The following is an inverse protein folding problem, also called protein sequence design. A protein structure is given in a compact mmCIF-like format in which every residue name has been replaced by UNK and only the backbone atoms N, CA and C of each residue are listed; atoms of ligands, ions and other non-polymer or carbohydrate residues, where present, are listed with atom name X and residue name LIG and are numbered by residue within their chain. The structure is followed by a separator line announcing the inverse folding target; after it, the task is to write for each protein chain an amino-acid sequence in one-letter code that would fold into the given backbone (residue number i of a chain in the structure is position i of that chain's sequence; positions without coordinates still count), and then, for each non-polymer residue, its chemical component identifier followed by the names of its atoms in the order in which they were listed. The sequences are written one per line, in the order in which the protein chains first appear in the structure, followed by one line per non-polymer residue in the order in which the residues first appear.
data_IF_133327463742
#
_entry.id   IF_133327463742
#
_cell.length_a   1.000
_cell.length_b   1.000
_cell.length_c   1.000
_cell.angle_alpha   90.00
_cell.angle_beta   90.00
_cell.angle_gamma   90.00
#
_symmetry.space_group_name_H-M   'P 1'
#
loop_
_entity.id
_entity.type
_entity.pdbx_description
1 polymer ?
#
# COMPACT_ATOMS: atom_id res chain seq x y z
N UNK A 1 3.30 -87.76 10.38
CA UNK A 1 2.79 -87.26 9.23
C UNK A 1 2.54 -85.90 9.52
N UNK A 2 3.64 -84.74 8.38
CA UNK A 2 2.95 -83.18 8.09
C UNK A 2 3.03 -82.38 9.45
N UNK A 3 3.83 -81.68 9.79
CA UNK A 3 4.66 -80.17 9.05
C UNK A 3 3.51 -79.26 8.66
N UNK A 4 3.02 -78.62 8.52
CA UNK A 4 3.87 -77.33 7.66
C UNK A 4 3.39 -75.98 8.20
N UNK A 5 4.35 -75.26 8.99
CA UNK A 5 4.66 -74.04 9.40
C UNK A 5 4.23 -73.16 7.83
N UNK A 6 3.60 -72.15 7.95
CA UNK A 6 3.25 -70.79 6.91
C UNK A 6 3.78 -69.60 7.59
N UNK A 7 5.15 -69.03 7.19
CA UNK A 7 5.53 -68.18 7.64
C UNK A 7 5.17 -66.72 6.77
N UNK A 8 4.64 -65.77 7.26
CA UNK A 8 3.97 -64.96 6.24
C UNK A 8 4.87 -63.64 7.22
N UNK A 9 5.51 -63.32 6.12
CA UNK A 9 6.16 -62.39 6.17
C UNK A 9 6.00 -60.89 6.31
N UNK A 10 5.73 -60.42 7.38
CA UNK A 10 5.84 -58.89 7.46
C UNK A 10 6.73 -57.93 6.53
N UNK A 11 5.80 -57.39 5.34
CA UNK A 11 6.50 -56.33 5.03
C UNK A 11 6.24 -54.67 5.49
N UNK A 12 7.37 -54.63 6.52
CA UNK A 12 7.18 -52.88 7.16
C UNK A 12 7.46 -51.99 5.77
N UNK A 13 6.02 -51.26 5.59
CA UNK A 13 6.33 -50.28 4.57
C UNK A 13 7.05 -48.88 5.88
N UNK A 14 8.12 -48.71 5.61
CA UNK A 14 8.55 -47.55 6.03
C UNK A 14 7.83 -46.25 5.71
N UNK A 15 6.70 -45.69 6.37
CA UNK A 15 5.89 -44.63 6.37
C UNK A 15 6.76 -43.94 7.46
N UNK A 16 7.77 -42.74 6.33
CA UNK A 16 8.81 -41.80 6.51
C UNK A 16 7.49 -40.51 6.95
N UNK A 17 6.50 -40.72 8.45
CA UNK A 17 6.28 -40.00 9.17
C UNK A 17 6.68 -38.78 9.09
N UNK A 18 6.44 -37.25 8.45
CA UNK A 18 6.46 -36.19 8.86
C UNK A 18 5.62 -36.14 9.38
N UNK A 19 5.89 -35.55 10.67
CA UNK A 19 5.02 -35.25 12.22
C UNK A 19 4.71 -34.21 11.56
N UNK A 20 3.59 -34.13 11.62
CA UNK A 20 2.59 -32.64 11.43
C UNK A 20 3.01 -31.71 12.82
N UNK A 21 3.42 -30.73 12.85
CA UNK A 21 4.09 -29.95 13.69
C UNK A 21 2.59 -29.35 14.67
N UNK A 22 2.76 -29.70 16.10
CA UNK A 22 1.43 -29.52 16.86
C UNK A 22 0.57 -27.99 16.77
N UNK A 23 -0.81 -28.25 16.96
CA UNK A 23 -1.06 -26.91 16.50
C UNK A 23 -0.98 -25.57 17.34
N UNK A 24 -0.45 -25.76 18.73
CA UNK A 24 0.40 -24.63 19.42
C UNK A 24 1.63 -24.00 18.68
N UNK A 25 2.31 -25.15 18.38
CA UNK A 25 3.41 -25.07 17.43
C UNK A 25 3.40 -23.94 16.06
N UNK A 26 2.31 -24.25 15.48
CA UNK A 26 1.86 -23.80 13.91
C UNK A 26 1.58 -22.51 14.46
N UNK A 27 0.81 -22.57 15.11
CA UNK A 27 0.78 -20.89 15.71
C UNK A 27 1.22 -19.97 16.28
N UNK A 28 2.44 -20.46 17.35
CA UNK A 28 3.42 -19.59 17.40
C UNK A 28 4.56 -19.46 16.34
N UNK A 29 4.68 -20.65 15.13
CA UNK A 29 5.09 -20.33 13.79
C UNK A 29 4.76 -18.89 13.49
N UNK A 30 3.38 -18.87 12.93
CA UNK A 30 2.27 -18.20 12.07
C UNK A 30 2.72 -16.65 12.98
N UNK A 31 2.40 -16.61 14.19
CA UNK A 31 2.68 -15.50 15.01
C UNK A 31 4.26 -14.81 15.32
N UNK A 32 5.18 -15.27 14.84
CA UNK A 32 6.28 -15.69 14.48
C UNK A 32 6.48 -14.63 13.61
N UNK A 33 6.26 -15.33 12.22
CA UNK A 33 6.12 -15.04 10.87
C UNK A 33 5.29 -13.69 10.14
N UNK A 34 4.39 -14.05 11.14
CA UNK A 34 3.28 -12.63 11.27
C UNK A 34 4.41 -11.23 11.78
N UNK A 35 4.39 -11.85 12.73
CA UNK A 35 6.12 -10.53 13.56
C UNK A 35 6.64 -10.18 13.25
N UNK A 36 7.45 -10.53 12.68
CA UNK A 36 8.82 -10.55 11.61
C UNK A 36 8.59 -10.09 10.03
N UNK A 37 6.95 -10.27 10.14
CA UNK A 37 7.06 -9.20 8.64
C UNK A 37 6.20 -8.23 8.71
N UNK A 38 5.94 -7.74 10.30
CA UNK A 38 5.46 -6.56 10.84
C UNK A 38 6.88 -5.97 11.30
N UNK A 39 8.06 -6.28 11.67
CA UNK A 39 9.50 -5.78 12.13
C UNK A 39 10.21 -5.38 11.18
N UNK A 40 9.91 -5.06 9.78
CA UNK A 40 10.27 -4.36 9.00
C UNK A 40 9.55 -2.81 8.72
N UNK A 41 9.05 -2.18 9.23
CA UNK A 41 9.26 -0.66 9.19
C UNK A 41 10.06 0.06 9.28
N UNK A 42 11.30 0.31 8.50
CA UNK A 42 11.54 1.21 7.91
C UNK A 42 11.14 2.48 9.05
N UNK A 43 11.98 3.49 9.31
CA UNK A 43 10.84 4.77 9.73
C UNK A 43 10.70 5.48 8.22
N UNK A 44 9.57 5.28 7.81
CA UNK A 44 9.30 5.51 5.84
C UNK A 44 9.38 7.40 5.48
N UNK A 45 10.38 7.09 4.58
CA UNK A 45 10.29 8.41 3.88
C UNK A 45 9.04 8.85 3.62
N UNK A 46 8.39 9.65 3.68
CA UNK A 46 7.53 10.38 3.59
C UNK A 46 7.64 11.67 2.70
N UNK A 47 6.44 12.32 1.69
CA UNK A 47 6.78 12.97 1.02
C UNK A 47 6.70 14.38 1.60
N UNK A 48 7.29 15.71 0.58
CA UNK A 48 6.70 17.17 1.54
C UNK A 48 5.19 16.93 1.12
N UNK A 49 4.40 17.50 2.25
CA UNK A 49 3.04 17.40 2.57
C UNK A 49 2.69 18.39 1.39
N UNK A 50 3.18 19.78 1.40
CA UNK A 50 2.31 20.86 0.43
C UNK A 50 2.98 21.50 -0.04
N UNK A 51 2.73 21.97 -0.80
CA UNK A 51 3.59 22.86 -2.12
C UNK A 51 2.96 24.46 -1.98
N UNK A 52 3.21 25.40 -2.15
CA UNK A 52 2.21 26.56 -2.53
C UNK A 52 3.62 27.28 -3.53
N UNK A 53 3.18 28.13 -4.56
CA UNK A 53 3.84 28.83 -5.21
C UNK A 53 3.07 30.16 -5.38
N UNK A 54 4.11 31.09 -5.58
CA UNK A 54 3.85 32.50 -5.39
C UNK A 54 4.83 33.24 -6.63
N UNK A 55 4.36 34.04 -7.61
CA UNK A 55 5.19 34.32 -8.66
C UNK A 55 5.09 36.12 -7.84
N UNK A 56 6.12 36.47 -7.96
CA UNK A 56 6.52 38.28 -7.94
C UNK A 56 6.79 38.50 -9.60
N UNK A 57 6.11 39.36 -10.30
CA UNK A 57 6.16 39.79 -11.57
C UNK A 57 7.14 41.41 -11.41
N UNK A 58 7.40 41.78 -10.46
CA UNK A 58 8.18 42.79 -10.81
C UNK A 58 9.81 42.27 -11.05
N UNK A 59 9.50 41.35 -9.69
CA UNK A 59 11.36 40.72 -9.45
C UNK A 59 11.32 39.94 -10.06
N UNK A 60 10.55 38.86 -10.70
CA UNK A 60 10.50 38.15 -11.83
C UNK A 60 11.03 36.84 -10.96
N UNK A 61 10.50 36.89 -9.86
CA UNK A 61 11.03 35.53 -8.75
C UNK A 61 9.75 34.75 -8.62
N UNK A 62 9.94 33.15 -8.75
CA UNK A 62 8.84 32.58 -8.10
C UNK A 62 9.33 31.84 -7.09
N UNK A 63 8.34 32.17 -5.86
CA UNK A 63 8.94 31.49 -4.34
C UNK A 63 8.19 30.07 -4.21
N UNK A 64 8.66 28.98 -4.19
CA UNK A 64 8.64 27.77 -3.83
C UNK A 64 8.39 27.72 -2.29
N UNK A 65 6.91 27.48 -1.54
CA UNK A 65 7.16 26.90 -0.05
C UNK A 65 6.75 25.58 0.23
N UNK A 66 7.32 24.89 0.75
CA UNK A 66 7.30 23.84 1.13
C UNK A 66 6.40 23.51 2.70
N UNK A 67 6.31 22.18 2.57
CA UNK A 67 6.09 22.04 4.00
C UNK A 67 6.64 20.43 3.90
N UNK A 68 7.63 20.11 4.60
CA UNK A 68 8.21 18.45 4.53
C UNK A 68 8.60 18.70 6.27
N UNK A 69 7.78 17.99 6.90
CA UNK A 69 8.18 17.76 8.62
C UNK A 69 9.02 16.57 8.77
N UNK A 70 10.36 17.03 9.32
CA UNK A 70 11.26 16.00 9.35
C UNK A 70 12.09 15.99 10.69
N UNK A 71 12.91 14.82 10.74
CA UNK A 71 13.56 14.48 12.46
C UNK A 71 14.81 15.16 12.49
N UNK A 72 15.15 15.14 10.96
CA UNK A 72 17.14 15.36 11.05
C UNK A 72 16.86 16.59 9.28
N UNK A 73 17.00 17.46 9.29
CA UNK A 73 16.93 18.14 8.18
C UNK A 73 18.45 18.19 7.01
N UNK A 74 19.49 17.17 7.88
CA UNK A 74 20.55 16.87 7.01
C UNK A 74 20.25 15.18 6.74
N UNK A 75 19.70 14.86 7.12
CA UNK A 75 19.70 13.08 6.59
C UNK A 75 18.27 12.53 6.01
N UNK A 76 17.12 13.65 6.20
CA UNK A 76 15.81 13.21 5.49
C UNK A 76 15.74 14.86 4.98
N UNK A 77 15.41 14.84 3.90
CA UNK A 77 15.36 16.22 3.14
C UNK A 77 14.55 15.97 2.16
N UNK A 78 14.31 17.73 1.04
CA UNK A 78 14.43 17.74 -0.38
C UNK A 78 15.42 17.86 -0.73
N UNK A 79 15.75 16.71 -1.50
CA UNK A 79 17.03 17.08 -2.40
C UNK A 79 16.90 17.66 -3.86
N UNK A 80 16.24 17.69 -4.52
CA UNK A 80 15.47 17.88 -5.67
C UNK A 80 14.29 19.03 -5.87
N UNK A 81 14.74 19.77 -6.58
CA UNK A 81 13.51 20.74 -7.15
C UNK A 81 13.58 20.93 -8.47
N UNK A 82 12.91 20.62 -9.20
CA UNK A 82 12.37 20.71 -10.67
C UNK A 82 11.29 21.86 -11.23
N UNK A 83 11.84 22.66 -11.63
CA UNK A 83 10.99 24.00 -12.24
C UNK A 83 11.17 23.99 -13.68
N UNK A 84 9.64 23.88 -13.77
CA UNK A 84 9.47 23.45 -15.63
C UNK A 84 8.78 24.91 -16.08
N UNK A 85 8.82 25.66 -16.75
CA UNK A 85 8.50 26.64 -17.72
C UNK A 85 8.10 26.80 -18.90
N UNK A 86 6.98 26.59 -19.00
CA UNK A 86 5.99 26.18 -20.70
C UNK A 86 7.24 24.37 -21.33
N UNK A 87 7.35 23.26 -20.10
CA UNK A 87 7.90 22.15 -20.50
C UNK A 87 8.92 22.26 -20.39
N UNK A 88 10.11 23.47 -20.04
CA UNK A 88 11.51 23.64 -20.24
C UNK A 88 11.45 23.36 -18.59
N UNK A 89 12.65 22.36 -18.62
CA UNK A 89 12.58 22.12 -17.17
C UNK A 89 14.15 22.29 -16.80
N UNK A 90 14.28 23.35 -15.37
CA UNK A 90 15.32 23.41 -14.57
C UNK A 90 15.45 22.97 -13.53
N UNK A 91 16.79 21.70 -12.70
CA UNK A 91 17.09 21.51 -12.24
C UNK A 91 17.55 21.92 -10.82
N UNK A 92 17.49 21.95 -9.41
CA UNK A 92 17.97 22.25 -8.41
C UNK A 92 18.06 21.67 -7.24
N UNK A 93 19.87 21.06 -6.94
CA UNK A 93 20.03 19.95 -6.30
C UNK A 93 20.59 20.76 -4.87
N UNK A 94 19.93 19.69 -3.80
CA UNK A 94 20.18 20.48 -2.26
C UNK A 94 20.68 18.95 -1.55
N UNK A 95 21.59 19.69 -0.47
CA UNK A 95 21.91 18.11 0.45
C UNK A 95 21.64 18.74 1.88
N UNK A 96 20.79 19.33 2.07
CA UNK A 96 20.04 19.35 3.04
C UNK A 96 18.72 20.26 3.07
N UNK A 97 17.66 20.39 3.72
CA UNK A 97 16.54 21.74 3.92
C UNK A 97 17.04 22.42 4.69
N UNK A 98 16.42 23.65 5.13
CA UNK A 98 16.81 24.99 5.93
C UNK A 98 16.01 24.67 6.98
N UNK A 99 14.62 23.97 7.28
CA UNK A 99 13.91 24.11 8.71
C UNK A 99 14.12 22.66 8.73
N UNK A 100 13.08 21.80 9.66
CA UNK A 100 12.81 20.70 10.40
C UNK A 100 10.77 20.58 9.48
N UNK A 101 10.58 21.85 8.94
CA UNK A 101 9.13 21.87 8.76
C UNK A 101 8.96 22.55 7.68
N UNK A 102 8.30 24.10 7.45
CA UNK A 102 8.10 24.78 6.43
C UNK A 102 9.58 26.06 5.84
N UNK A 103 9.87 25.68 4.72
CA UNK A 103 10.90 26.23 4.12
C UNK A 103 10.16 27.09 2.82
N UNK A 104 11.29 27.88 1.95
CA UNK A 104 10.79 28.76 1.24
C UNK A 104 12.13 29.09 0.03
N UNK A 105 11.93 28.12 -0.86
CA UNK A 105 12.90 28.26 -2.15
C UNK A 105 12.25 29.94 -2.99
N UNK A 106 13.60 30.60 -3.35
CA UNK A 106 13.66 31.41 -4.48
C UNK A 106 14.00 31.51 -5.87
N UNK A 107 13.23 31.71 -6.51
CA UNK A 107 14.06 31.48 -8.25
C UNK A 107 14.07 32.24 -9.17
N UNK A 108 14.97 32.86 -9.14
CA UNK A 108 14.65 33.90 -10.96
C UNK A 108 14.37 33.02 -11.77
N UNK A 109 12.70 33.40 -12.23
CA UNK A 109 12.58 32.83 -13.58
C UNK A 109 11.46 34.03 -13.99
N UNK A 110 12.44 33.82 -15.46
CA UNK A 110 11.54 35.63 -16.31
C UNK A 110 10.32 34.65 -16.94
N UNK A 111 9.06 35.15 -16.30
CA UNK A 111 8.00 34.23 -16.96
C UNK A 111 7.14 35.69 -17.50
N UNK A 112 5.99 35.27 -18.10
CA UNK A 112 5.00 36.51 -18.85
C UNK A 112 3.40 35.80 -18.49
N UNK A 113 2.82 37.01 -18.47
CA UNK A 113 1.11 36.44 -18.04
C UNK A 113 0.27 35.17 -19.20
N UNK A 114 0.12 34.24 -18.74
CA UNK A 114 0.01 33.15 -19.72
C UNK A 114 1.19 31.63 -19.54
N UNK A 115 2.23 32.28 -19.07
CA UNK A 115 2.98 30.99 -19.12
C UNK A 115 2.69 30.31 -17.71
N UNK A 116 2.90 28.96 -18.46
CA UNK A 116 2.53 27.67 -17.39
C UNK A 116 3.73 27.31 -16.45
N UNK A 117 3.68 27.48 -14.91
CA UNK A 117 4.82 26.84 -14.34
C UNK A 117 4.41 25.82 -13.46
N UNK A 118 5.55 24.34 -13.78
CA UNK A 118 5.36 23.53 -12.68
C UNK A 118 6.13 23.18 -11.82
N UNK A 119 6.03 22.70 -10.60
CA UNK A 119 7.05 22.76 -9.92
C UNK A 119 6.91 21.14 -9.09
N UNK A 120 8.23 20.37 -8.96
CA UNK A 120 8.19 19.21 -8.48
C UNK A 120 9.03 19.26 -7.46
N UNK A 121 8.80 18.54 -6.17
CA UNK A 121 9.91 18.59 -5.27
C UNK A 121 10.00 16.87 -4.96
N UNK A 122 11.06 16.64 -4.71
CA UNK A 122 11.40 15.25 -4.55
C UNK A 122 12.42 15.23 -2.89
N UNK A 123 11.93 13.83 -2.05
CA UNK A 123 12.72 13.87 -0.74
C UNK A 123 13.83 13.13 -1.07
N UNK A 124 15.04 12.76 -0.57
CA UNK A 124 16.35 11.77 -0.44
C UNK A 124 15.54 10.91 -0.08
N UNK A 125 14.95 10.43 0.72
CA UNK A 125 14.48 8.88 1.02
C UNK A 125 13.74 8.41 0.61
N UNK A 126 12.77 9.31 -0.38
CA UNK A 126 11.64 9.03 -1.57
C UNK A 126 10.41 9.89 -0.86
N UNK A 127 9.62 9.72 -2.11
CA UNK A 127 7.93 10.99 -2.17
C UNK A 127 8.80 11.86 -2.86
N UNK A 128 7.58 12.78 -3.55
CA UNK A 128 7.76 13.89 -4.34
C UNK A 128 5.97 14.63 -4.36
N UNK A 129 6.26 15.95 -4.34
CA UNK A 129 5.38 16.87 -5.03
C UNK A 129 4.96 17.85 -6.00
N UNK A 130 3.98 17.74 -6.16
CA UNK A 130 3.79 18.75 -7.51
C UNK A 130 3.19 20.23 -7.29
N UNK A 131 3.62 20.99 -7.64
CA UNK A 131 2.60 22.36 -8.05
C UNK A 131 2.57 23.06 -9.60
N UNK A 132 1.25 23.75 -9.93
CA UNK A 132 1.34 24.58 -10.78
C UNK A 132 0.64 25.49 -11.02
N UNK A 133 0.99 26.27 -11.64
CA UNK A 133 0.66 27.92 -11.14
C UNK A 133 0.73 28.50 -13.47
N UNK A 134 -0.14 28.98 -13.25
CA UNK A 134 -0.10 30.15 -14.28
C UNK A 134 -0.04 31.60 -14.56
N UNK A 135 0.77 32.31 -14.85
CA UNK A 135 1.22 33.40 -14.62
C UNK A 135 0.01 34.49 -14.83
N UNK A 136 0.12 35.85 -13.98
CA UNK A 136 -0.91 36.37 -14.50
C UNK A 136 -2.32 35.90 -14.24
N UNK A 137 -2.66 34.86 -14.40
CA UNK A 137 -3.74 34.65 -14.64
C UNK A 137 -4.61 34.96 -12.99
N UNK A 138 -6.70 34.71 -13.08
CA UNK A 138 -6.74 34.01 -11.75
C UNK A 138 -5.68 33.15 -10.96
N UNK A 139 -5.25 33.71 -9.53
CA UNK A 139 -5.29 32.38 -8.91
C UNK A 139 -5.85 30.84 -8.84
N UNK A 140 -5.84 30.30 -10.00
CA UNK A 140 -6.37 29.35 -10.49
C UNK A 140 -5.46 28.15 -9.34
N UNK A 141 -4.95 28.36 -8.54
CA UNK A 141 -4.56 26.97 -7.92
C UNK A 141 -5.50 26.04 -8.73
N UNK A 142 -5.42 25.11 -9.39
CA UNK A 142 -5.89 24.35 -10.35
C UNK A 142 -6.00 23.14 -9.67
N UNK A 143 -6.67 23.21 -8.20
CA UNK A 143 -6.97 22.43 -7.17
C UNK A 143 -7.26 20.45 -7.65
N UNK A 144 -5.45 19.95 -8.28
CA UNK A 144 -5.94 18.65 -9.05
C UNK A 144 -6.77 18.38 -7.70
N UNK A 145 -8.13 17.58 -8.21
CA UNK A 145 -9.42 17.22 -7.30
C UNK A 145 -8.28 16.26 -6.31
N UNK A 146 -8.93 16.68 -5.39
CA UNK A 146 -8.06 15.50 -3.84
C UNK A 146 -8.90 14.10 -4.41
N UNK A 147 -8.36 13.04 -5.07
CA UNK A 147 -8.88 12.09 -5.20
C UNK A 147 -8.87 10.93 -3.89
N UNK A 148 -7.47 11.31 -3.25
CA UNK A 148 -7.02 10.44 -1.95
C UNK A 148 -7.79 10.15 -0.55
N UNK A 149 -8.91 11.10 -0.71
CA UNK A 149 -9.82 10.74 0.77
C UNK A 149 -11.27 9.27 -0.02
N UNK A 150 -11.24 9.66 -1.28
CA UNK A 150 -11.78 8.31 -2.01
C UNK A 150 -11.29 7.06 -1.87
N UNK A 151 -9.97 7.13 -2.17
CA UNK A 151 -9.02 6.31 -1.99
C UNK A 151 -8.80 5.61 -0.96
N UNK A 152 -8.61 6.25 0.10
CA UNK A 152 -8.63 6.06 1.35
C UNK A 152 -9.75 5.35 1.87
N UNK A 153 -11.44 6.31 1.36
CA UNK A 153 -12.52 5.32 2.08
C UNK A 153 -12.85 3.96 1.03
N UNK A 154 -12.75 4.10 0.20
CA UNK A 154 -12.37 3.00 -0.95
C UNK A 154 -11.68 0.97 -0.11
N UNK A 155 -10.35 1.56 0.35
CA UNK A 155 -9.18 0.90 0.80
C UNK A 155 -10.17 0.29 2.17
N UNK A 156 -10.05 1.66 3.18
CA UNK A 156 -10.90 1.20 4.52
C UNK A 156 -12.16 0.55 4.63
N UNK A 157 -13.48 0.63 3.62
CA UNK A 157 -14.30 -0.07 3.45
C UNK A 157 -13.94 -1.39 2.84
N UNK A 158 -12.70 -1.52 2.55
CA UNK A 158 -12.43 -3.14 1.82
C UNK A 158 -12.29 -3.82 3.18
N UNK A 159 -11.24 -3.18 3.94
CA UNK A 159 -10.87 -3.80 5.24
C UNK A 159 -11.82 -3.68 6.03
N UNK A 160 -12.82 -2.99 6.13
CA UNK A 160 -13.87 -2.99 6.97
C UNK A 160 -14.48 -4.40 6.52
N UNK A 161 -14.93 -4.96 5.36
CA UNK A 161 -15.79 -5.77 4.61
C UNK A 161 -14.80 -7.42 5.19
N UNK A 162 -13.60 -6.78 4.98
CA UNK A 162 -12.33 -7.98 5.19
C UNK A 162 -13.03 -8.64 6.57
N UNK A 163 -13.09 -8.07 7.68
CA UNK A 163 -12.73 -7.95 9.06
C UNK A 163 -14.42 -8.54 9.13
N UNK A 164 -15.03 -8.11 8.75
CA UNK A 164 -16.75 -8.77 8.79
C UNK A 164 -16.99 -9.72 7.90
N UNK A 165 -16.45 -10.47 6.89
CA UNK A 165 -16.05 -11.65 6.26
C UNK A 165 -15.71 -12.70 7.07
N UNK A 166 -14.46 -11.98 7.82
CA UNK A 166 -13.71 -13.43 9.37
C UNK A 166 -14.35 -13.19 10.07
N UNK A 167 -15.41 -12.37 10.77
CA UNK A 167 -16.32 -12.77 11.58
C UNK A 167 -17.30 -13.38 11.36
N UNK A 168 -17.67 -13.04 10.80
CA UNK A 168 -19.02 -14.12 10.28
C UNK A 168 -18.92 -15.84 9.74
N UNK A 169 -17.24 -15.70 9.38
CA UNK A 169 -16.69 -17.72 9.15
C UNK A 169 -16.49 -17.72 10.46
N UNK A 170 -15.88 -17.00 11.09
CA UNK A 170 -15.81 -17.50 13.34
C UNK A 170 -17.25 -17.98 13.79
N UNK A 171 -18.16 -16.97 13.88
CA UNK A 171 -19.05 -16.77 14.57
C UNK A 171 -20.13 -17.55 13.88
N UNK A 172 -20.29 -18.35 12.27
CA UNK A 172 -20.98 -18.90 11.92
C UNK A 172 -22.69 -18.92 12.10
N UNK A 173 -23.14 -17.38 12.58
CA UNK A 173 -24.45 -17.13 12.77
C UNK A 173 -24.89 -16.27 11.87
N UNK A 174 -26.02 -16.27 11.19
CA UNK A 174 -27.14 -17.36 11.36
C UNK A 174 -26.40 -18.87 10.80
N UNK A 175 -26.75 -20.17 11.56
CA UNK A 175 -26.00 -21.01 10.71
C UNK A 175 -26.71 -21.60 9.27
N UNK A 176 -27.41 -20.86 8.89
CA UNK A 176 -27.92 -21.48 7.09
C UNK A 176 -27.27 -19.95 6.19
N UNK A 177 -27.09 -19.12 6.72
CA UNK A 177 -26.43 -17.73 5.98
C UNK A 177 -24.96 -17.14 5.86
N UNK A 178 -24.40 -18.09 6.91
CA UNK A 178 -22.66 -17.59 6.91
C UNK A 178 -21.91 -17.60 5.90
N UNK A 179 -21.98 -18.47 5.09
CA UNK A 179 -21.49 -19.33 3.85
C UNK A 179 -21.50 -18.12 2.74
N UNK A 180 -22.83 -17.80 2.53
CA UNK A 180 -23.43 -16.92 1.70
C UNK A 180 -22.67 -15.64 2.16
N UNK A 181 -22.89 -15.00 3.16
CA UNK A 181 -22.61 -13.90 3.94
C UNK A 181 -20.94 -13.53 3.45
N UNK A 182 -20.19 -14.43 4.20
CA UNK A 182 -18.95 -14.50 4.04
C UNK A 182 -18.51 -14.60 2.76
N UNK A 183 -19.21 -14.96 1.85
CA UNK A 183 -18.86 -15.27 0.36
C UNK A 183 -18.96 -14.05 -0.22
N UNK A 184 -19.91 -13.08 -0.08
CA UNK A 184 -20.48 -11.98 -0.56
C UNK A 184 -19.93 -10.83 -0.31
N UNK A 185 -19.80 -10.67 0.92
CA UNK A 185 -19.02 -9.67 2.04
C UNK A 185 -17.69 -9.80 1.55
N UNK A 186 -16.53 -10.51 1.18
CA UNK A 186 -15.30 -11.09 1.51
C UNK A 186 -15.35 -10.41 -1.15
N UNK A 187 -16.35 -10.99 -1.20
CA UNK A 187 -15.65 -10.83 -2.84
C UNK A 187 -16.01 -9.02 -3.43
N UNK A 188 -17.18 -8.40 -2.81
CA UNK A 188 -17.05 -7.09 -2.60
C UNK A 188 -16.58 -6.42 -2.08
N UNK A 189 -15.69 -6.76 -0.80
CA UNK A 189 -14.57 -5.98 -0.10
C UNK A 189 -12.55 -6.19 -0.87
N UNK A 190 -13.12 -7.27 -1.69
CA UNK A 190 -11.71 -7.91 -2.72
C UNK A 190 -12.28 -6.40 -4.25
N UNK A 191 -13.50 -6.36 -4.74
CA UNK A 191 -13.84 -5.64 -5.63
C UNK A 191 -13.45 -3.55 -5.21
N UNK A 192 -14.02 -3.35 -3.96
CA UNK A 192 -13.42 -2.15 -3.48
C UNK A 192 -11.82 -1.54 -3.41
N UNK A 193 -11.26 -2.73 -3.41
CA UNK A 193 -9.93 -2.46 -2.87
C UNK A 193 -9.59 -2.49 -4.47
N UNK A 194 -9.84 -3.13 -5.45
CA UNK A 194 -9.27 -3.40 -6.58
C UNK A 194 -9.63 -1.98 -7.53
N UNK A 195 -10.64 -1.71 -7.62
CA UNK A 195 -11.41 0.05 -7.67
C UNK A 195 -10.56 1.37 -6.83
N UNK A 196 -10.51 1.00 -5.09
CA UNK A 196 -9.47 1.99 -5.03
C UNK A 196 -7.83 2.00 -5.51
N UNK A 197 -7.02 0.68 -5.65
CA UNK A 197 -5.80 0.42 -6.19
C UNK A 197 -5.87 1.41 -8.06
N UNK A 198 -7.15 1.00 -8.63
CA UNK A 198 -7.00 1.97 -10.08
C UNK A 198 -6.98 3.06 -10.04
N UNK A 199 -7.69 3.65 -8.63
CA UNK A 199 -7.85 5.34 -8.10
C UNK A 199 -6.49 5.29 -7.89
N UNK A 200 -5.67 4.80 -7.18
CA UNK A 200 -4.45 4.93 -6.69
C UNK A 200 -3.53 5.22 -7.78
N UNK A 201 -3.31 4.68 -9.04
CA UNK A 201 -3.08 4.72 -10.28
C UNK A 201 -3.04 5.50 -10.92
N UNK A 202 -4.65 6.18 -10.75
CA UNK A 202 -4.71 7.02 -11.49
C UNK A 202 -4.49 8.47 -10.77
N UNK A 203 -4.49 8.74 -10.00
CA UNK A 203 -4.08 9.80 -9.02
C UNK A 203 -2.64 9.83 -8.74
N UNK A 204 -2.09 9.42 -8.93
CA UNK A 204 -0.27 8.94 -9.32
C UNK A 204 -0.01 9.12 -10.84
N UNK A 205 -0.71 8.71 -11.35
CA UNK A 205 -0.34 9.08 -13.41
C UNK A 205 -0.94 10.49 -14.13
N UNK A 206 -2.10 11.30 -13.15
CA UNK A 206 -2.30 12.64 -13.22
C UNK A 206 -1.78 13.49 -12.83
N UNK A 207 -0.58 13.50 -11.41
CA UNK A 207 0.55 13.80 -10.88
C UNK A 207 1.99 13.96 -11.46
N UNK A 208 1.87 12.97 -12.71
CA UNK A 208 3.26 13.37 -13.30
C UNK A 208 4.63 12.50 -12.60
N UNK A 209 3.46 11.55 -11.42
CA UNK A 209 4.59 10.93 -10.43
C UNK A 209 5.01 9.50 -10.65
N UNK A 210 6.01 9.09 -10.20
CA UNK A 210 6.30 7.67 -10.36
C UNK A 210 5.60 6.62 -9.49
N UNK A 211 5.13 5.80 -10.03
CA UNK A 211 3.76 4.90 -9.53
C UNK A 211 4.73 3.96 -8.23
N UNK A 212 5.58 3.51 -7.81
CA UNK A 212 6.73 3.07 -6.86
C UNK A 212 7.83 3.60 -6.28
N UNK A 213 7.39 4.50 -5.96
CA UNK A 213 8.67 5.55 -5.09
C UNK A 213 8.36 4.67 -3.50
N UNK A 214 7.13 4.91 -3.16
CA UNK A 214 6.92 4.69 -1.76
C UNK A 214 6.58 3.29 -1.20
N UNK A 215 6.84 3.01 0.18
CA UNK A 215 6.88 1.50 0.60
C UNK A 215 5.44 1.00 0.79
N UNK A 216 4.45 1.83 0.44
CA UNK A 216 3.08 1.48 0.54
C UNK A 216 2.49 1.26 -0.44
N UNK A 217 3.11 1.46 -1.44
CA UNK A 217 2.70 1.01 -3.14
C UNK A 217 2.99 -0.67 -3.50
N UNK A 218 4.21 -0.57 -2.93
CA UNK A 218 4.88 -2.35 -2.59
C UNK A 218 4.17 -2.98 -2.11
N UNK A 219 3.93 -2.55 -0.75
CA UNK A 219 2.89 -3.20 0.06
C UNK A 219 1.49 -3.73 -0.38
N UNK A 220 0.94 -2.24 -1.08
CA UNK A 220 -0.10 -2.60 -1.63
C UNK A 220 -0.57 -3.43 -2.94
N UNK A 221 0.81 -3.53 -3.81
CA UNK A 221 0.48 -4.50 -4.43
C UNK A 221 0.55 -6.18 -4.23
N UNK A 222 1.23 -6.41 -3.20
CA UNK A 222 1.47 -8.13 -2.24
C UNK A 222 0.17 -8.05 -1.65
N UNK A 223 -0.26 -7.26 -1.02
CA UNK A 223 -2.00 -6.94 -0.27
C UNK A 223 -2.66 -7.69 -1.32
N UNK A 224 -2.97 -6.61 -2.37
CA UNK A 224 -3.66 -7.01 -3.79
C UNK A 224 -3.93 -8.58 -4.56
N UNK A 225 -2.49 -8.57 -4.55
CA UNK A 225 -2.59 -10.35 -5.28
C UNK A 225 -2.97 -11.29 -4.04
N UNK A 226 -2.39 -10.92 -3.22
CA UNK A 226 -2.93 -12.03 -1.77
C UNK A 226 -4.32 -11.85 -1.48
N UNK A 227 -5.40 -10.76 -1.62
CA UNK A 227 -6.59 -10.47 -1.51
C UNK A 227 -7.34 -10.65 -2.74
N UNK A 228 -6.99 -10.75 -3.89
CA UNK A 228 -7.69 -11.47 -5.21
C UNK A 228 -7.48 -13.36 -5.16
N UNK A 229 -5.96 -14.07 -4.51
CA UNK A 229 -5.94 -15.16 -4.04
C UNK A 229 -6.78 -16.01 -3.80
N UNK A 230 -6.85 -15.25 -2.81
CA UNK A 230 -7.75 -15.58 -1.17
C UNK A 230 -9.16 -16.56 -1.43
N UNK A 231 -9.75 -15.65 -2.06
CA UNK A 231 -11.26 -16.00 -2.45
C UNK A 231 -10.89 -16.68 -3.59
N UNK A 232 -10.39 -16.92 -4.87
CA UNK A 232 -10.00 -18.01 -5.54
C UNK A 232 -9.80 -19.82 -4.96
N UNK A 233 -8.57 -19.71 -3.90
CA UNK A 233 -8.40 -20.97 -2.99
C UNK A 233 -9.76 -20.92 -2.34
N UNK A 234 -10.43 -20.04 -1.77
CA UNK A 234 -11.60 -20.26 -1.22
C UNK A 234 -12.60 -20.74 -1.85
N UNK A 235 -12.70 -20.39 -3.23
CA UNK A 235 -13.89 -21.40 -4.39
C UNK A 235 -13.47 -22.66 -4.48
N UNK A 236 -12.23 -22.65 -4.62
CA UNK A 236 -11.43 -24.03 -5.15
C UNK A 236 -11.78 -25.01 -4.13
N UNK A 237 -11.43 -24.50 -3.30
CA UNK A 237 -11.78 -25.48 -1.70
C UNK A 237 -13.27 -25.91 -1.72
N UNK A 238 -14.09 -25.48 -1.87
CA UNK A 238 -15.32 -25.43 -2.03
C UNK A 238 -15.84 -26.43 -2.83
N UNK A 239 -15.46 -26.67 -4.07
CA UNK A 239 -15.83 -26.91 -4.91
C UNK A 239 -14.92 -28.36 -5.69
N UNK A 240 -14.23 -28.88 -4.68
CA UNK A 240 -13.33 -29.73 -5.15
C UNK A 240 -13.28 -30.88 -4.38
N UNK A 241 -13.97 -32.25 -5.35
CA UNK A 241 -13.99 -33.41 -4.59
C UNK A 241 -12.79 -34.49 -5.28
N UNK A 242 -12.56 -35.12 -4.22
CA UNK A 242 -12.78 -34.98 -2.46
C UNK A 242 -12.65 -34.25 -1.91
N UNK A 243 -13.08 -33.61 -0.87
CA UNK A 243 -12.45 -32.62 -0.08
C UNK A 243 -10.95 -32.74 0.35
N UNK A 244 -10.04 -31.44 -0.02
CA UNK A 244 -8.70 -31.30 0.25
C UNK A 244 -8.79 -30.52 1.36
N UNK A 245 -8.55 -31.20 2.81
CA UNK A 245 -8.25 -29.74 4.09
C UNK A 245 -6.72 -29.51 3.84
N UNK A 246 -5.57 -29.42 2.69
CA UNK A 246 -4.18 -28.85 2.77
C UNK A 246 -5.29 -27.15 1.81
N UNK A 247 -5.83 -27.59 0.80
CA UNK A 247 -6.49 -26.14 0.18
C UNK A 247 -7.35 -24.92 1.19
N UNK A 248 -7.86 -26.29 1.84
CA UNK A 248 -8.80 -25.51 2.85
C UNK A 248 -8.24 -24.69 4.27
N UNK A 249 -6.80 -25.08 4.37
CA UNK A 249 -5.45 -24.51 5.41
C UNK A 249 -5.05 -23.82 4.74
N UNK A 250 -4.93 -23.88 3.09
CA UNK A 250 -4.00 -22.05 2.68
C UNK A 250 -4.92 -21.29 2.45
N UNK A 251 -6.37 -21.47 2.25
CA UNK A 251 -7.06 -20.29 2.27
C UNK A 251 -7.05 -19.67 3.22
N UNK A 252 -6.98 -20.53 4.57
CA UNK A 252 -7.29 -19.68 6.09
C UNK A 252 -5.90 -19.17 6.24
N UNK A 253 -4.52 -19.43 5.94
CA UNK A 253 -3.60 -19.45 6.29
C UNK A 253 -3.39 -17.56 5.32
N UNK A 254 -3.62 -17.74 4.01
CA UNK A 254 -3.21 -16.68 3.53
C UNK A 254 -4.70 -15.70 3.37
N UNK A 255 -5.68 -16.13 4.42
CA UNK A 255 -6.37 -15.11 4.75
C UNK A 255 -6.16 -14.39 5.69
N UNK A 256 -5.49 -14.95 6.69
CA UNK A 256 -4.53 -14.44 8.19
C UNK A 256 -3.77 -13.22 7.21
N UNK A 257 -2.77 -13.99 6.60
CA UNK A 257 -1.79 -13.08 6.11
C UNK A 257 -2.59 -11.68 5.34
N UNK A 258 -2.84 -11.99 4.75
CA UNK A 258 -3.90 -11.05 3.59
C UNK A 258 -4.50 -9.74 4.49
N UNK A 259 -5.14 -10.47 5.91
CA UNK A 259 -5.95 -9.48 6.45
C UNK A 259 -5.33 -8.32 7.27
N UNK A 260 -3.50 -9.23 7.72
CA UNK A 260 -2.34 -8.47 8.82
C UNK A 260 -2.21 -7.03 7.38
N UNK A 261 -1.58 -7.94 5.98
CA UNK A 261 -1.20 -7.00 5.70
C UNK A 261 -2.08 -5.81 4.83
N UNK A 262 -3.42 -5.98 4.59
CA UNK A 262 -4.56 -4.93 4.29
C UNK A 262 -4.29 -3.90 6.15
N UNK A 263 -4.10 -4.23 6.99
CA UNK A 263 -4.02 -3.13 7.90
C UNK A 263 -2.71 -2.74 8.33
N UNK A 264 -2.04 -3.35 7.82
CA UNK A 264 -0.51 -2.62 7.71
C UNK A 264 -0.09 -1.70 6.42
N UNK A 265 -0.44 -2.30 5.43
CA UNK A 265 -0.95 -1.41 4.43
C UNK A 265 -1.96 -0.15 4.72
N UNK A 266 -3.06 -0.10 5.11
CA UNK A 266 -3.86 1.02 5.14
C UNK A 266 -3.21 1.99 6.63
N UNK A 267 -2.63 1.24 7.22
CA UNK A 267 -1.76 2.12 8.65
C UNK A 267 -0.31 3.26 7.79
N UNK A 268 -0.05 2.13 6.78
CA UNK A 268 1.55 2.58 5.91
C UNK A 268 1.30 4.07 5.11
N UNK A 269 -0.43 3.80 4.45
CA UNK A 269 -0.71 4.71 3.66
C UNK A 269 -1.35 6.00 4.64
N UNK A 270 -2.28 5.98 5.86
CA UNK A 270 -2.52 7.00 6.44
C UNK A 270 -1.38 7.55 6.87
N UNK A 271 0.39 7.30 7.16
CA UNK A 271 1.24 7.38 7.63
C UNK A 271 1.93 8.38 6.82
N UNK A 272 2.06 7.83 5.63
CA UNK A 272 2.53 8.45 4.35
C UNK A 272 1.55 9.87 3.64
N UNK A 273 0.22 10.07 3.96
CA UNK A 273 -0.38 10.81 4.08
C UNK A 273 -0.59 12.11 5.31
N UNK A 274 0.27 12.21 6.19
CA UNK A 274 0.81 12.77 7.47
C UNK A 274 -0.44 12.79 8.46
N UNK A 275 -1.28 12.07 8.56
CA UNK A 275 -2.20 12.20 9.21
C UNK A 275 -2.45 11.49 10.63
N UNK A 276 -1.05 10.40 10.92
CA UNK A 276 -0.23 9.94 11.99
C UNK A 276 0.70 9.55 12.29
#
# INVERSE_FOLDING_TARGET
MNQHSVFGRKSSVYQTGRSKPSPRLQRVLSILCLAFLVTVLPVLAHPPSDIVLDYDADSQTLRVTLSHRVSDPATHYVNLIHVSLNGTVATYEYESQPTDSQFTYEFLLPARPGDTVEVTADCNLGGSISGSLIIGGPLTVTAVPEFWPFHAALMVSGLVLALVAATSAMNKTPKTSWLRVHKAVGVLGVILVVVGLLLALYMVSARGGPHFRVYHAYLGIVTLLLAILTPVVGMVSLKRRPPSPGIRGMHIWFSRVTLVLLIVTAASGILSAGLI
#
